data_IF_800090318336
#
_entry.id   IF_800090318336
#
_cell.length_a   1.000
_cell.length_b   1.000
_cell.length_c   1.000
_cell.angle_alpha   90.00
_cell.angle_beta   90.00
_cell.angle_gamma   90.00
#
_symmetry.space_group_name_H-M   'P 1'
#
loop_
_entity.id
_entity.type
_entity.pdbx_description
1 polymer ?
#
# COMPACT_ATOMS: atom_id res chain seq x y z
N UNK A 1 45.38 37.09 -50.05
CA UNK A 1 43.69 36.82 -50.15
C UNK A 1 43.87 35.21 -48.91
N UNK A 2 43.50 35.11 -48.11
CA UNK A 2 43.73 33.66 -47.09
C UNK A 2 42.91 32.79 -47.13
N UNK A 3 43.03 31.63 -47.81
CA UNK A 3 42.17 30.32 -47.60
C UNK A 3 41.27 30.40 -46.62
N UNK A 4 40.08 29.45 -46.97
CA UNK A 4 39.12 29.14 -46.08
C UNK A 4 39.61 28.57 -45.00
N UNK A 5 39.63 29.15 -43.92
CA UNK A 5 39.34 27.86 -42.30
C UNK A 5 37.96 27.91 -42.17
N UNK A 6 37.42 26.70 -43.07
CA UNK A 6 36.17 26.00 -41.87
C UNK A 6 36.52 25.31 -41.40
N UNK A 7 35.95 25.62 -39.72
CA UNK A 7 36.37 25.58 -38.25
C UNK A 7 34.92 25.84 -37.57
N UNK A 8 34.00 24.97 -37.95
CA UNK A 8 32.92 24.73 -37.13
C UNK A 8 33.54 23.21 -35.98
N UNK A 9 34.01 23.76 -35.11
CA UNK A 9 34.49 22.38 -34.48
C UNK A 9 33.44 21.74 -33.82
N UNK A 10 33.39 20.42 -34.28
CA UNK A 10 33.02 20.03 -33.95
C UNK A 10 32.66 19.39 -32.64
N UNK A 11 31.68 19.36 -32.11
CA UNK A 11 31.33 18.39 -30.42
C UNK A 11 32.66 17.98 -29.60
N UNK A 12 32.73 19.41 -28.42
CA UNK A 12 32.44 19.05 -27.17
C UNK A 12 31.77 18.47 -26.32
N UNK A 13 31.76 16.69 -26.68
CA UNK A 13 30.93 16.35 -25.93
C UNK A 13 31.77 15.62 -24.68
N UNK A 14 31.34 16.28 -23.62
CA UNK A 14 32.41 16.58 -22.18
C UNK A 14 32.03 15.27 -21.55
N UNK A 15 33.02 14.35 -20.52
CA UNK A 15 32.74 13.18 -20.35
C UNK A 15 31.58 13.43 -19.59
N UNK A 16 30.27 12.58 -19.67
CA UNK A 16 28.97 12.73 -18.89
C UNK A 16 29.65 11.86 -17.88
N UNK A 17 30.60 11.57 -16.89
CA UNK A 17 30.36 11.50 -15.45
C UNK A 17 29.77 11.70 -14.27
N UNK A 18 28.32 12.07 -14.60
CA UNK A 18 27.15 12.75 -13.96
C UNK A 18 26.88 12.29 -12.99
N UNK A 19 26.46 12.92 -11.48
CA UNK A 19 25.50 11.92 -11.07
C UNK A 19 23.89 12.24 -11.19
N UNK A 20 23.65 12.77 -12.97
CA UNK A 20 22.28 12.63 -13.27
C UNK A 20 22.30 11.59 -14.53
N UNK A 21 21.97 11.65 -15.53
CA UNK A 21 21.88 11.16 -16.58
C UNK A 21 22.67 9.72 -16.47
N UNK A 22 23.66 9.70 -16.75
CA UNK A 22 24.92 8.64 -17.43
C UNK A 22 24.53 7.66 -15.61
N UNK A 23 24.19 8.29 -14.41
CA UNK A 23 24.05 7.40 -13.18
C UNK A 23 22.76 6.44 -13.20
N UNK A 24 22.14 7.06 -13.80
CA UNK A 24 20.24 6.79 -13.81
C UNK A 24 20.31 5.49 -14.40
N UNK A 25 20.57 5.40 -16.00
CA UNK A 25 21.24 4.51 -16.52
C UNK A 25 21.20 2.94 -15.83
N UNK A 26 22.54 3.10 -14.94
CA UNK A 26 22.43 2.03 -14.30
C UNK A 26 22.01 1.60 -13.12
N UNK A 27 20.55 1.69 -12.92
CA UNK A 27 19.91 1.62 -11.98
C UNK A 27 18.88 0.60 -12.07
N UNK A 28 19.76 -0.72 -12.55
CA UNK A 28 19.06 -1.80 -12.66
C UNK A 28 18.76 -3.25 -11.37
N UNK A 29 19.43 -3.01 -10.91
CA UNK A 29 19.55 -3.50 -9.23
C UNK A 29 18.14 -3.25 -8.46
N UNK A 30 17.08 -4.27 -8.30
CA UNK A 30 16.50 -3.69 -7.06
C UNK A 30 16.27 -4.03 -5.42
N UNK A 31 17.02 -3.26 -4.98
CA UNK A 31 16.86 -2.82 -3.43
C UNK A 31 15.49 -3.73 -2.54
N UNK A 32 14.62 -3.12 -2.98
CA UNK A 32 13.10 -3.58 -2.28
C UNK A 32 12.00 -4.29 -3.67
N UNK A 33 11.69 -5.12 -2.73
CA UNK A 33 10.42 -6.32 -3.23
C UNK A 33 9.14 -6.13 -2.62
N UNK A 34 8.35 -6.90 -3.18
CA UNK A 34 7.12 -6.68 -2.44
C UNK A 34 7.18 -7.71 -1.39
N UNK A 35 6.20 -7.21 -0.21
CA UNK A 35 6.11 -8.06 0.66
C UNK A 35 4.59 -8.37 1.30
N UNK A 36 4.66 -9.94 1.17
CA UNK A 36 3.81 -10.61 1.24
C UNK A 36 2.97 -10.36 2.72
N UNK A 37 3.54 -9.76 3.67
CA UNK A 37 2.40 -9.45 5.10
C UNK A 37 1.75 -7.92 4.35
N UNK A 38 2.17 -7.08 3.90
CA UNK A 38 1.90 -6.09 3.60
C UNK A 38 1.43 -5.27 2.00
N UNK A 39 1.56 -6.38 1.28
CA UNK A 39 1.92 -6.15 0.03
C UNK A 39 2.60 -4.90 -1.46
N UNK A 40 2.84 -4.31 -0.19
CA UNK A 40 4.25 -3.01 -0.71
C UNK A 40 5.33 -2.99 -1.01
N UNK A 41 6.10 -2.36 -2.30
CA UNK A 41 7.33 -2.71 -2.69
C UNK A 41 8.44 -2.05 -1.65
N UNK A 42 8.71 -3.09 -0.59
CA UNK A 42 9.31 -2.13 0.23
C UNK A 42 10.51 -3.23 1.42
N UNK A 43 10.36 -4.43 0.90
CA UNK A 43 10.89 -5.81 1.28
C UNK A 43 12.42 -5.75 0.53
N UNK A 44 13.58 -5.47 1.95
CA UNK A 44 14.91 -5.47 1.39
C UNK A 44 15.09 -7.16 1.29
N UNK A 45 16.05 -7.07 0.03
CA UNK A 45 16.17 -8.64 -0.30
C UNK A 45 17.63 -8.63 0.51
N UNK A 46 18.95 -7.78 0.10
CA UNK A 46 19.97 -8.29 1.34
C UNK A 46 19.54 -8.50 2.91
N UNK A 47 19.04 -7.22 2.92
CA UNK A 47 18.72 -7.27 4.79
C UNK A 47 17.66 -8.23 5.55
N UNK A 48 16.68 -8.80 3.97
CA UNK A 48 15.56 -9.57 4.64
C UNK A 48 14.95 -8.74 5.58
N UNK A 49 14.16 -7.82 5.08
CA UNK A 49 13.36 -7.45 5.94
C UNK A 49 12.47 -6.00 5.37
N UNK A 50 11.16 -6.03 5.78
CA UNK A 50 10.22 -4.92 5.00
C UNK A 50 10.69 -3.93 5.80
N UNK A 51 10.95 -2.62 5.28
CA UNK A 51 10.95 -1.16 5.71
C UNK A 51 9.40 -0.66 6.32
N UNK A 52 8.48 -1.26 5.74
CA UNK A 52 6.67 -0.55 5.88
C UNK A 52 6.45 -1.41 7.30
N UNK A 53 6.20 -2.59 7.18
CA UNK A 53 5.22 -3.38 8.28
C UNK A 53 6.92 -4.27 9.34
N UNK A 54 7.89 -4.26 8.72
CA UNK A 54 9.10 -4.83 9.86
C UNK A 54 8.90 -6.67 9.77
N UNK A 55 8.36 -7.00 8.66
CA UNK A 55 8.51 -8.76 8.38
C UNK A 55 9.94 -9.34 8.29
N UNK A 56 9.99 -9.64 9.00
CA UNK A 56 9.71 -11.37 9.42
C UNK A 56 9.12 -10.83 10.92
N UNK A 57 9.70 -10.30 11.90
CA UNK A 57 9.43 -9.38 12.83
C UNK A 57 7.72 -9.96 13.62
N UNK A 58 7.58 -10.63 14.55
CA UNK A 58 6.19 -10.92 14.83
C UNK A 58 5.30 -10.04 14.92
N UNK A 59 5.95 -8.59 15.73
CA UNK A 59 5.08 -7.34 15.80
C UNK A 59 5.35 -6.33 14.76
N UNK A 60 3.49 -5.67 13.90
CA UNK A 60 3.74 -4.80 13.20
C UNK A 60 4.86 -3.23 13.42
N UNK A 61 5.57 -3.38 12.58
CA UNK A 61 6.68 -1.57 12.76
C UNK A 61 5.57 -0.84 13.13
N UNK A 62 5.45 -0.19 14.18
CA UNK A 62 4.58 1.40 14.35
C UNK A 62 5.74 2.24 15.33
N UNK A 63 5.76 3.75 14.69
CA UNK A 63 6.10 5.00 15.39
C UNK A 63 4.85 6.31 15.32
N UNK A 64 5.05 6.47 16.69
CA UNK A 64 4.12 7.19 16.78
C UNK A 64 4.56 9.06 16.26
N UNK A 65 5.79 9.13 15.89
CA UNK A 65 6.32 10.22 14.84
C UNK A 65 5.72 10.09 13.49
N UNK A 66 4.88 9.12 13.40
CA UNK A 66 4.67 8.97 11.57
C UNK A 66 2.88 8.35 12.03
N UNK A 67 2.22 9.57 12.56
CA UNK A 67 0.73 10.03 12.43
C UNK A 67 -0.20 9.02 11.10
N UNK A 68 0.43 10.39 9.64
CA UNK A 68 -0.14 9.60 8.69
C UNK A 68 -0.09 8.20 7.84
N UNK A 69 1.07 7.20 8.35
CA UNK A 69 1.26 6.09 8.07
C UNK A 69 0.38 5.24 9.31
N UNK A 70 0.62 5.19 10.26
CA UNK A 70 -0.30 4.78 11.48
C UNK A 70 -1.86 4.74 10.82
N UNK A 71 -2.69 6.00 10.49
CA UNK A 71 -3.71 6.08 9.62
C UNK A 71 -4.18 5.23 8.38
N UNK A 72 -2.76 4.89 7.71
CA UNK A 72 -3.18 4.09 6.25
C UNK A 72 -2.94 2.43 6.75
N UNK A 73 -2.64 2.16 7.47
CA UNK A 73 -2.76 0.52 8.35
C UNK A 73 -3.54 0.21 9.54
N UNK A 74 -4.59 1.36 10.14
CA UNK A 74 -4.67 0.86 11.06
C UNK A 74 -6.09 -0.36 10.48
N UNK A 75 -6.79 -0.57 11.75
CA UNK A 75 -7.98 -1.40 11.66
C UNK A 75 -8.99 -0.49 10.97
N UNK A 76 -9.76 -0.99 10.06
CA UNK A 76 -10.96 -0.07 9.91
C UNK A 76 -10.63 -0.07 8.09
N UNK A 77 -9.30 -0.01 7.64
CA UNK A 77 -8.43 0.46 6.27
C UNK A 77 -9.19 -0.85 5.22
N UNK A 78 -9.21 -2.36 5.71
CA UNK A 78 -9.15 -3.29 5.32
C UNK A 78 -10.54 -3.79 5.04
N UNK A 79 -10.56 -4.72 4.30
CA UNK A 79 -12.44 -5.49 4.48
C UNK A 79 -12.74 -6.15 5.44
N UNK A 80 -12.34 -6.15 6.96
CA UNK A 80 -13.11 -6.28 7.90
C UNK A 80 -13.43 -7.54 8.08
N UNK A 81 -13.55 -8.90 7.46
CA UNK A 81 -14.61 -9.80 7.20
C UNK A 81 -15.17 -10.12 8.91
N UNK A 82 -14.54 -10.09 9.33
CA UNK A 82 -14.81 -10.62 11.01
C UNK A 82 -15.30 -9.75 11.01
N UNK A 83 -14.68 -8.34 12.32
CA UNK A 83 -15.28 -7.51 12.91
C UNK A 83 -16.74 -6.53 12.42
N UNK A 84 -16.67 -6.44 10.83
CA UNK A 84 -17.56 -5.98 10.52
C UNK A 84 -19.14 -6.44 10.94
N UNK A 85 -18.83 -7.96 11.11
CA UNK A 85 -19.92 -8.24 11.38
C UNK A 85 -20.47 -8.43 13.19
N UNK A 86 -19.03 -8.30 13.81
CA UNK A 86 -19.25 -8.54 15.31
C UNK A 86 -20.08 -7.64 15.77
N UNK A 87 -20.25 -5.86 15.50
CA UNK A 87 -21.29 -4.90 15.73
C UNK A 87 -22.60 -5.34 16.13
N UNK A 88 -22.72 -6.18 15.17
CA UNK A 88 -24.40 -6.88 14.34
C UNK A 88 -24.21 -7.56 15.73
N UNK A 89 -23.91 -8.95 15.43
CA UNK A 89 -23.78 -10.26 16.79
C UNK A 89 -23.67 -9.10 17.94
N UNK A 90 -23.11 -8.20 18.34
CA UNK A 90 -22.98 -7.92 19.99
C UNK A 90 -24.67 -7.31 19.73
N UNK A 91 -25.56 -6.74 18.70
CA UNK A 91 -26.45 -6.16 19.22
C UNK A 91 -27.78 -7.69 19.16
N UNK A 92 -27.39 -8.30 19.20
CA UNK A 92 -28.22 -9.38 19.16
C UNK A 92 -27.49 -10.53 20.21
N UNK A 93 -26.88 -9.89 21.19
CA UNK A 93 -26.54 -10.36 21.96
C UNK A 93 -25.79 -12.15 22.15
N UNK A 94 -25.02 -11.99 21.03
CA UNK A 94 -24.39 -13.23 20.14
C UNK A 94 -25.54 -14.72 20.27
N UNK A 95 -26.25 -14.34 20.10
CA UNK A 95 -27.45 -15.33 19.57
C UNK A 95 -27.24 -16.11 18.50
N UNK A 96 -27.19 -17.73 18.54
CA UNK A 96 -26.65 -18.53 18.01
C UNK A 96 -28.22 -19.61 18.19
N UNK A 97 -28.07 -20.43 16.96
CA UNK A 97 -29.32 -21.32 16.49
C UNK A 97 -30.34 -21.10 16.45
N UNK A 98 -31.24 -20.20 16.63
CA UNK A 98 -32.74 -19.79 16.56
C UNK A 98 -32.83 -18.98 14.89
N UNK A 99 -33.70 -19.28 14.55
CA UNK A 99 -34.84 -18.88 13.36
C UNK A 99 -35.96 -17.66 13.48
N UNK A 100 -35.49 -16.61 13.16
CA UNK A 100 -36.20 -15.54 12.62
C UNK A 100 -38.29 -16.11 12.71
N UNK A 101 -38.68 -15.61 13.71
CA UNK A 101 -40.43 -16.40 13.11
C UNK A 101 -40.96 -15.66 11.75
N UNK A 102 -41.85 -16.45 11.50
CA UNK A 102 -42.46 -16.62 10.42
C UNK A 102 -43.60 -14.83 10.52
N UNK A 103 -43.08 -14.06 9.38
CA UNK A 103 -44.08 -12.88 9.56
C UNK A 103 -45.89 -13.18 9.64
N UNK A 104 -46.73 -13.14 10.15
CA UNK A 104 -47.94 -13.17 10.22
C UNK A 104 -48.33 -12.10 8.82
N UNK A 105 -49.18 -11.82 8.18
CA UNK A 105 -49.67 -10.78 7.44
C UNK A 105 -51.19 -10.62 7.96
N UNK A 106 -50.97 -9.22 8.12
CA UNK A 106 -51.90 -8.26 9.06
C UNK A 106 -52.76 -8.27 8.10
N UNK A 107 -54.20 -8.25 8.02
CA UNK A 107 -55.31 -8.06 7.13
C UNK A 107 -55.46 -6.67 7.47
N UNK A 108 -55.28 -6.00 6.20
CA UNK A 108 -55.30 -4.29 6.29
C UNK A 108 -56.81 -4.15 7.34
N UNK A 109 -57.00 -3.39 8.38
CA UNK A 109 -58.15 -3.10 8.87
C UNK A 109 -59.00 -2.35 7.65
N UNK A 110 -59.76 -2.59 7.58
CA UNK A 110 -61.21 -2.41 6.96
C UNK A 110 -61.85 -0.85 7.57
N UNK A 111 -61.32 0.24 7.68
CA UNK A 111 -61.74 1.45 7.49
C UNK A 111 -63.51 1.27 7.65
N UNK A 112 -64.12 1.67 8.28
CA UNK A 112 -65.23 1.76 8.56
C UNK A 112 -65.69 3.41 8.65
#
# INVERSE_FOLDING_TARGET
MRYAETGFSPVGFLPSMGKGTGSFGKRRNKTHTLCVRCGRRSFHLQKSRCASCGYPAARLRKYNWSIKAIRRKTTGTGRMRYLRHVAVRFKSNFREGTVAAPRKKVAADAAS
#
